data_IF_826460152103
#
_entry.id   IF_826460152103
#
_cell.length_a   1.000
_cell.length_b   1.000
_cell.length_c   1.000
_cell.angle_alpha   90.00
_cell.angle_beta   90.00
_cell.angle_gamma   90.00
#
_symmetry.space_group_name_H-M   'P 1'
#
loop_
_entity.id
_entity.type
_entity.pdbx_description
1 polymer ?
#
# COMPACT_ATOMS: atom_id res chain seq x y z
N UNK A 1 -66.85 -9.42 77.29
CA UNK A 1 -67.27 -10.92 76.27
C UNK A 1 -66.59 -10.33 75.29
N UNK A 2 -65.34 -10.77 74.58
CA UNK A 2 -64.82 -11.56 73.13
C UNK A 2 -64.88 -10.58 72.36
N UNK A 3 -63.46 -10.23 72.14
CA UNK A 3 -63.16 -10.08 70.31
C UNK A 3 -64.00 -10.33 69.42
N UNK A 4 -63.44 -9.35 68.13
CA UNK A 4 -62.59 -9.97 66.83
C UNK A 4 -62.50 -8.54 65.83
N UNK A 5 -61.50 -9.16 64.82
CA UNK A 5 -61.12 -8.23 64.14
C UNK A 5 -61.46 -7.22 63.34
N UNK A 6 -61.13 -6.06 62.20
CA UNK A 6 -60.59 -6.83 61.14
C UNK A 6 -60.95 -5.03 60.14
N UNK A 7 -59.32 -4.79 59.29
CA UNK A 7 -59.19 -4.33 58.39
C UNK A 7 -59.66 -2.77 57.90
N UNK A 8 -58.26 -2.37 58.26
CA UNK A 8 -57.87 -0.84 57.33
C UNK A 8 -57.77 -1.09 56.12
N UNK A 9 -58.13 -0.01 55.31
CA UNK A 9 -57.50 0.22 54.04
C UNK A 9 -56.60 0.74 53.96
N UNK A 10 -55.66 -0.03 53.20
CA UNK A 10 -54.31 0.29 52.29
C UNK A 10 -54.58 1.36 51.32
N UNK A 11 -53.92 2.06 51.62
CA UNK A 11 -53.76 3.89 50.62
C UNK A 11 -53.28 3.70 49.26
N UNK A 12 -53.88 4.29 48.16
CA UNK A 12 -53.13 4.29 47.10
C UNK A 12 -51.71 4.37 46.33
N UNK A 13 -51.17 5.35 47.31
CA UNK A 13 -49.90 6.11 47.31
C UNK A 13 -49.00 5.47 48.08
N UNK A 14 -49.37 3.64 48.56
CA UNK A 14 -48.08 3.06 48.99
C UNK A 14 -47.81 2.17 48.17
N UNK A 15 -49.04 1.70 46.56
CA UNK A 15 -48.55 1.08 45.77
C UNK A 15 -47.63 1.56 44.62
N UNK A 16 -48.38 2.67 44.16
CA UNK A 16 -46.89 3.11 43.50
C UNK A 16 -45.63 3.46 44.00
N UNK A 17 -45.32 3.92 45.16
CA UNK A 17 -43.80 4.29 45.63
C UNK A 17 -42.90 2.83 45.71
N UNK A 18 -43.70 1.61 46.09
CA UNK A 18 -43.12 0.45 45.52
C UNK A 18 -42.92 -0.03 44.12
N UNK A 19 -43.20 0.34 43.01
CA UNK A 19 -43.45 0.46 41.76
C UNK A 19 -41.72 1.21 41.16
N UNK A 20 -42.14 2.89 41.81
CA UNK A 20 -40.30 3.54 41.50
C UNK A 20 -39.30 2.76 42.03
N UNK A 21 -39.24 1.44 43.09
CA UNK A 21 -37.87 1.58 43.34
C UNK A 21 -37.06 -0.14 42.71
N UNK A 22 -38.18 -0.48 41.32
CA UNK A 22 -37.27 -1.99 41.01
C UNK A 22 -37.01 -1.39 39.24
N UNK A 23 -36.57 -0.24 38.83
CA UNK A 23 -36.00 0.14 37.72
C UNK A 23 -34.76 1.22 37.90
N UNK A 24 -33.64 0.47 37.67
CA UNK A 24 -32.23 0.94 37.84
C UNK A 24 -31.61 0.18 39.49
N UNK A 25 -30.54 -0.85 39.19
CA UNK A 25 -29.62 -0.64 38.52
C UNK A 25 -29.38 -2.28 38.37
N UNK A 26 -30.06 -2.65 36.99
CA UNK A 26 -29.34 -3.43 36.16
C UNK A 26 -28.70 -3.32 35.16
N UNK A 27 -28.43 -2.08 34.99
CA UNK A 27 -26.85 -1.63 34.13
C UNK A 27 -25.90 -1.51 34.72
N UNK A 28 -25.50 -1.82 35.85
CA UNK A 28 -24.40 -2.46 36.94
C UNK A 28 -23.71 -3.41 36.60
N UNK A 29 -24.58 -4.69 35.65
CA UNK A 29 -24.71 -6.23 35.69
C UNK A 29 -24.16 -6.46 34.26
N UNK A 30 -24.12 -5.48 33.14
CA UNK A 30 -23.30 -5.82 32.38
C UNK A 30 -22.12 -6.15 32.88
N UNK A 31 -20.92 -7.62 32.33
CA UNK A 31 -19.84 -7.98 32.03
C UNK A 31 -18.90 -6.28 31.98
N UNK A 32 -18.65 -5.89 32.45
CA UNK A 32 -17.34 -5.25 31.75
C UNK A 32 -16.36 -5.52 31.14
N UNK A 33 -16.12 -6.27 30.08
CA UNK A 33 -14.94 -6.38 29.45
C UNK A 33 -13.98 -6.08 30.09
N UNK A 34 -13.04 -7.14 31.22
CA UNK A 34 -12.14 -7.01 32.04
C UNK A 34 -10.91 -7.44 31.02
N UNK A 35 -10.67 -6.24 30.28
CA UNK A 35 -9.79 -6.58 29.37
C UNK A 35 -8.12 -6.53 30.41
N UNK A 36 -7.79 -7.66 30.65
CA UNK A 36 -6.65 -7.78 31.62
C UNK A 36 -5.75 -6.29 31.66
N UNK A 37 -5.58 -5.40 32.37
CA UNK A 37 -4.91 -4.49 31.84
C UNK A 37 -3.35 -4.21 31.68
N UNK A 38 -3.38 -4.09 30.55
CA UNK A 38 -1.83 -4.15 29.79
C UNK A 38 -0.55 -4.18 30.28
N UNK A 39 0.01 -4.71 30.81
CA UNK A 39 1.63 -3.72 30.86
C UNK A 39 2.00 -2.49 30.62
N UNK A 40 2.22 -1.84 31.65
CA UNK A 40 2.64 -0.61 31.14
C UNK A 40 3.67 -0.54 30.03
N UNK A 41 3.56 0.34 28.88
CA UNK A 41 4.04 0.23 27.45
C UNK A 41 5.78 0.19 27.69
N UNK A 42 6.32 0.68 28.91
CA UNK A 42 7.81 1.32 29.39
C UNK A 42 8.07 -0.35 29.86
N UNK A 43 7.25 -1.06 30.42
CA UNK A 43 7.65 -2.63 30.53
C UNK A 43 7.96 -3.41 29.63
N UNK A 44 7.36 -2.89 28.19
CA UNK A 44 7.34 -3.97 27.25
C UNK A 44 8.28 -3.49 25.94
N UNK A 45 8.27 -2.29 26.17
CA UNK A 45 8.70 -1.34 24.65
C UNK A 45 10.22 -1.26 25.40
N UNK A 46 11.39 -2.22 25.04
CA UNK A 46 12.79 -2.38 25.34
C UNK A 46 13.50 -1.82 24.63
N UNK A 47 13.15 -1.40 23.04
CA UNK A 47 13.64 -1.29 21.91
C UNK A 47 13.45 0.49 22.04
N UNK A 48 13.22 1.44 22.71
CA UNK A 48 13.34 2.65 22.88
C UNK A 48 12.24 3.38 21.51
N UNK A 49 11.65 2.74 20.82
CA UNK A 49 10.71 3.34 19.85
C UNK A 49 10.24 4.26 19.99
N UNK A 50 9.17 5.37 19.36
CA UNK A 50 8.59 6.14 19.75
C UNK A 50 7.05 5.74 20.08
N UNK A 51 6.52 4.25 20.51
CA UNK A 51 5.44 3.82 21.25
C UNK A 51 5.57 4.14 22.55
N UNK A 52 4.22 4.76 23.13
CA UNK A 52 3.46 5.00 24.45
C UNK A 52 2.86 4.35 24.43
N UNK A 53 2.12 4.66 26.18
CA UNK A 53 0.53 4.36 26.58
C UNK A 53 -0.28 4.66 25.77
N UNK A 54 -0.11 5.60 24.75
CA UNK A 54 -1.24 6.60 24.05
C UNK A 54 -1.21 6.20 22.88
N UNK A 55 0.38 6.38 22.27
CA UNK A 55 0.76 6.50 20.86
C UNK A 55 1.77 5.95 20.45
N UNK A 56 1.42 5.22 18.96
CA UNK A 56 2.44 4.90 18.06
C UNK A 56 2.82 5.85 17.34
N UNK A 57 4.16 5.47 16.74
CA UNK A 57 4.38 6.73 15.55
C UNK A 57 5.30 5.87 14.56
N UNK A 58 4.85 5.88 13.12
CA UNK A 58 5.13 5.49 11.98
C UNK A 58 6.41 6.62 11.03
N UNK A 59 6.68 6.22 10.41
CA UNK A 59 7.52 6.80 9.30
C UNK A 59 6.42 6.39 8.06
N UNK A 60 6.31 7.70 7.47
CA UNK A 60 5.68 7.90 5.60
C UNK A 60 6.83 8.10 5.00
N UNK A 61 7.36 7.44 4.01
CA UNK A 61 8.43 7.59 3.06
C UNK A 61 8.08 7.16 1.61
N UNK A 62 8.22 8.43 1.22
CA UNK A 62 7.56 8.07 -0.34
C UNK A 62 8.16 9.92 -0.88
N UNK A 63 8.34 9.55 -1.96
CA UNK A 63 8.88 10.99 -3.54
C UNK A 63 7.48 12.15 -3.32
N UNK A 64 7.65 12.84 -2.07
CA UNK A 64 6.67 14.15 -2.48
C UNK A 64 7.27 15.23 -3.35
N UNK A 65 8.52 14.99 -3.60
CA UNK A 65 8.77 16.08 -5.18
C UNK A 65 9.50 15.03 -5.91
N UNK A 66 9.86 15.38 -7.11
CA UNK A 66 10.67 14.86 -8.30
C UNK A 66 9.55 13.95 -9.00
N UNK A 67 10.26 13.14 -10.30
CA UNK A 67 9.83 12.75 -10.98
C UNK A 67 9.04 11.32 -10.72
N UNK A 68 8.91 11.11 -9.65
CA UNK A 68 8.09 9.73 -8.92
C UNK A 68 7.00 10.53 -8.49
N UNK A 69 6.60 12.06 -7.97
CA UNK A 69 5.55 12.83 -6.84
C UNK A 69 4.19 12.01 -7.52
N UNK A 70 4.09 12.37 -8.56
CA UNK A 70 2.27 12.00 -9.46
C UNK A 70 2.38 10.38 -8.93
N UNK A 71 3.25 9.48 -8.66
CA UNK A 71 3.03 8.38 -8.47
C UNK A 71 2.48 7.75 -7.02
N UNK A 72 3.32 9.06 -6.43
CA UNK A 72 3.60 8.45 -5.07
C UNK A 72 2.71 9.46 -4.03
N UNK A 73 2.14 10.61 -4.75
CA UNK A 73 1.45 11.13 -4.05
C UNK A 73 -0.01 10.30 -3.23
N UNK A 74 -0.27 9.56 -3.97
CA UNK A 74 -2.09 8.65 -4.21
C UNK A 74 -1.45 7.87 -3.00
N UNK A 75 -0.34 7.32 -3.08
CA UNK A 75 -0.35 6.29 -1.74
C UNK A 75 0.13 7.10 -0.41
N UNK A 76 0.79 8.47 -0.30
CA UNK A 76 0.61 9.50 0.87
C UNK A 76 -0.21 9.16 1.21
N UNK A 77 -1.68 9.88 0.58
CA UNK A 77 -2.85 10.41 0.99
C UNK A 77 -3.43 9.31 1.47
N UNK A 78 -3.31 8.04 0.75
CA UNK A 78 -3.86 6.90 1.78
C UNK A 78 -3.47 6.15 3.06
N UNK A 79 -2.49 5.90 3.08
CA UNK A 79 -1.78 6.10 4.11
C UNK A 79 -1.80 7.13 5.17
N UNK A 80 -1.88 7.99 5.33
CA UNK A 80 -2.75 9.16 5.87
C UNK A 80 -4.64 8.84 6.48
N UNK A 81 -5.21 8.49 5.44
CA UNK A 81 -6.33 7.90 5.33
C UNK A 81 -6.59 6.91 6.31
N UNK A 82 -6.04 6.03 6.33
CA UNK A 82 -5.97 4.97 6.68
C UNK A 82 -5.71 4.75 8.16
N UNK A 83 -4.67 6.00 8.26
CA UNK A 83 -4.40 6.10 9.95
C UNK A 83 -5.58 7.35 10.89
N UNK A 84 -5.92 7.48 10.31
CA UNK A 84 -7.50 8.86 10.66
C UNK A 84 -8.36 7.26 10.77
N UNK A 85 -8.88 6.95 10.21
CA UNK A 85 -9.76 5.43 9.74
C UNK A 85 -9.32 4.58 11.09
N UNK A 86 -8.43 3.80 10.98
CA UNK A 86 -7.76 3.44 12.16
C UNK A 86 -7.87 3.95 13.45
N UNK A 87 -7.42 5.14 13.89
CA UNK A 87 -7.66 6.13 14.94
C UNK A 87 -9.27 6.03 15.23
N UNK A 88 -10.32 6.53 14.60
CA UNK A 88 -11.03 6.77 14.56
C UNK A 88 -12.16 5.60 15.43
N UNK A 89 -11.46 4.10 15.04
CA UNK A 89 -11.66 2.89 15.83
C UNK A 89 -11.22 2.11 16.95
N UNK A 90 -10.67 3.06 17.17
CA UNK A 90 -9.55 3.23 18.75
C UNK A 90 -8.17 2.52 18.57
N UNK A 91 -7.76 2.67 17.64
CA UNK A 91 -6.44 2.75 17.47
C UNK A 91 -5.77 1.47 17.65
N UNK A 92 -4.51 1.15 17.76
CA UNK A 92 -3.70 -0.05 17.76
C UNK A 92 -3.37 -0.27 19.02
N UNK A 93 -4.07 -1.09 20.05
CA UNK A 93 -4.04 -1.79 20.94
C UNK A 93 -4.54 -0.61 21.83
N UNK A 94 -5.48 0.24 21.46
CA UNK A 94 -5.60 1.43 22.49
C UNK A 94 -4.90 2.39 21.79
N UNK A 95 -3.72 2.87 21.14
CA UNK A 95 -2.61 3.33 20.83
C UNK A 95 -2.77 4.33 19.68
N UNK A 96 -3.07 5.25 19.61
CA UNK A 96 -3.43 6.36 18.45
C UNK A 96 -1.81 6.75 17.75
N UNK A 97 -2.14 6.42 16.41
CA UNK A 97 -1.20 6.38 15.22
C UNK A 97 -0.96 7.95 14.44
N UNK A 98 0.51 8.26 15.40
CA UNK A 98 0.97 9.55 15.01
C UNK A 98 1.98 9.28 13.55
N UNK A 99 1.92 9.64 12.47
CA UNK A 99 2.74 9.69 11.30
C UNK A 99 3.74 11.05 11.64
N UNK A 100 5.05 10.41 10.66
CA UNK A 100 6.59 11.64 10.57
C UNK A 100 6.31 11.01 8.74
N UNK A 101 6.32 12.39 7.82
CA UNK A 101 6.29 12.24 6.67
C UNK A 101 7.92 12.50 6.24
N UNK A 102 8.69 12.26 5.84
CA UNK A 102 9.52 12.54 4.46
C UNK A 102 9.60 12.24 3.36
N UNK A 103 10.32 13.00 2.53
CA UNK A 103 10.56 13.42 1.24
C UNK A 103 11.52 12.73 0.58
N UNK A 104 11.31 11.75 -0.20
CA UNK A 104 12.27 10.80 -0.68
C UNK A 104 13.13 11.95 -1.92
N UNK A 105 12.54 12.31 -2.35
CA UNK A 105 12.56 13.34 -3.44
C UNK A 105 12.93 12.81 -5.17
N UNK A 106 12.30 11.39 -5.00
CA UNK A 106 13.01 10.45 -6.50
C UNK A 106 14.08 10.10 -6.08
N UNK A 107 15.07 10.59 -5.30
CA UNK A 107 16.18 9.97 -5.00
C UNK A 107 16.77 9.46 -4.41
N UNK A 108 17.60 8.48 -4.55
CA UNK A 108 17.81 6.73 -3.81
C UNK A 108 18.42 7.06 -2.69
N UNK A 109 19.73 7.57 -2.37
CA UNK A 109 20.15 8.23 -1.47
C UNK A 109 19.63 9.15 -0.48
N UNK A 110 18.75 9.80 -0.88
CA UNK A 110 18.03 10.26 0.00
C UNK A 110 16.84 9.99 0.41
N UNK A 111 16.52 9.01 0.31
CA UNK A 111 15.41 7.76 0.19
C UNK A 111 16.33 7.16 1.84
N UNK A 112 17.60 6.48 1.44
CA UNK A 112 18.24 5.93 2.91
C UNK A 112 18.67 6.81 3.81
N UNK A 113 19.25 7.95 3.36
CA UNK A 113 19.19 9.39 4.53
C UNK A 113 18.18 9.32 5.29
N UNK A 114 16.67 9.39 4.83
CA UNK A 114 15.67 9.78 5.38
C UNK A 114 14.81 8.20 6.11
N UNK A 115 15.20 7.44 5.89
CA UNK A 115 14.67 5.95 6.25
C UNK A 115 15.70 6.10 7.87
N UNK A 116 17.18 6.73 7.63
CA UNK A 116 17.94 6.48 8.46
C UNK A 116 17.34 7.39 10.00
N UNK A 117 17.23 8.51 9.17
CA UNK A 117 16.70 9.53 10.53
C UNK A 117 15.42 8.92 10.76
N UNK A 118 14.33 8.52 10.49
CA UNK A 118 13.13 8.23 10.55
C UNK A 118 13.28 6.98 12.07
N UNK A 119 14.40 5.88 12.04
CA UNK A 119 14.81 4.71 12.28
C UNK A 119 15.77 5.04 14.11
N UNK A 120 16.55 6.72 13.62
CA UNK A 120 17.70 6.60 14.24
C UNK A 120 17.23 7.71 15.75
N UNK A 121 16.63 8.84 14.20
CA UNK A 121 16.23 10.30 15.27
C UNK A 121 14.67 10.45 15.53
N UNK A 122 13.86 9.74 14.90
CA UNK A 122 12.54 9.71 15.19
C UNK A 122 12.25 8.41 15.87
N UNK A 123 12.79 7.55 15.85
CA UNK A 123 12.53 6.01 16.99
C UNK A 123 11.45 5.27 15.83
N UNK A 124 10.54 5.73 14.83
CA UNK A 124 9.36 5.33 14.26
C UNK A 124 8.83 3.66 14.56
N UNK A 125 8.06 3.39 14.88
CA UNK A 125 7.91 1.87 15.14
C UNK A 125 7.71 0.86 13.44
N UNK A 126 8.23 1.35 12.55
CA UNK A 126 8.07 1.04 11.33
C UNK A 126 7.68 2.32 10.24
N UNK A 127 8.09 2.08 8.87
CA UNK A 127 7.95 2.85 7.69
C UNK A 127 7.39 2.47 6.56
N UNK A 128 5.82 3.11 6.03
CA UNK A 128 5.70 2.90 5.35
C UNK A 128 6.00 3.92 4.26
N UNK A 129 6.63 2.84 2.86
CA UNK A 129 7.88 3.17 2.01
C UNK A 129 8.04 2.56 1.00
N UNK A 130 8.73 3.50 0.17
CA UNK A 130 9.84 3.29 -1.22
C UNK A 130 8.37 2.69 -1.96
N UNK A 131 8.41 3.56 -3.34
CA UNK A 131 7.45 3.01 -4.56
C UNK A 131 8.32 2.09 -5.16
N UNK A 132 9.32 2.83 -5.73
CA UNK A 132 10.99 2.16 -6.74
C UNK A 132 11.22 1.13 -6.27
N UNK A 133 11.28 -0.18 -6.64
CA UNK A 133 12.08 -1.29 -6.63
C UNK A 133 13.72 -0.50 -6.09
N UNK A 134 14.37 0.61 -6.41
CA UNK A 134 15.18 0.97 -6.68
C UNK A 134 15.31 2.02 -5.16
N UNK A 135 14.23 2.72 -4.70
CA UNK A 135 14.40 3.29 -3.75
C UNK A 135 14.39 2.48 -2.71
N UNK A 136 13.74 1.40 -2.18
CA UNK A 136 13.64 0.35 -1.84
C UNK A 136 15.07 -0.36 -1.86
N UNK A 137 15.58 -0.78 -2.62
CA UNK A 137 16.80 -1.28 -2.29
C UNK A 137 18.56 -0.18 -1.93
N UNK A 138 17.77 1.08 -1.99
CA UNK A 138 18.86 2.08 -1.38
C UNK A 138 18.29 1.45 0.31
N UNK A 139 16.98 1.86 0.46
CA UNK A 139 17.05 1.31 2.15
C UNK A 139 16.98 0.17 2.68
N UNK A 140 16.83 -1.02 2.15
CA UNK A 140 17.18 -2.16 2.66
C UNK A 140 18.34 -2.19 3.69
N UNK A 141 19.73 -1.88 3.05
CA UNK A 141 20.65 -2.14 4.36
C UNK A 141 20.84 -0.95 5.69
N UNK A 142 19.93 0.13 5.14
CA UNK A 142 19.36 1.17 6.67
C UNK A 142 18.69 0.42 7.30
N UNK A 143 17.43 -0.50 6.87
CA UNK A 143 16.47 -0.43 7.74
C UNK A 143 17.21 -2.43 8.51
N UNK A 144 18.12 -3.00 7.76
CA UNK A 144 19.12 -3.91 8.99
C UNK A 144 19.48 -3.87 9.23
N UNK A 145 20.09 -2.75 8.94
CA UNK A 145 21.32 -2.31 10.14
C UNK A 145 20.80 -2.28 11.55
N UNK A 146 19.78 -1.10 11.16
CA UNK A 146 18.61 -0.57 12.39
C UNK A 146 17.57 -1.75 13.47
N UNK A 147 17.49 -2.85 12.58
CA UNK A 147 16.52 -3.72 12.91
C UNK A 147 15.35 -3.21 12.51
N UNK A 148 14.94 -2.17 11.58
CA UNK A 148 13.54 -1.60 11.31
C UNK A 148 12.79 -2.46 10.54
N UNK A 149 11.90 -1.94 10.70
CA UNK A 149 10.44 -2.66 9.94
C UNK A 149 10.55 -1.18 8.88
N UNK A 150 10.02 -1.99 7.05
CA UNK A 150 9.40 -1.72 6.39
C UNK A 150 8.67 -2.36 5.66
N UNK A 151 7.24 -1.24 5.46
CA UNK A 151 6.33 -2.12 4.84
C UNK A 151 6.04 -1.31 3.10
N UNK A 152 7.02 -2.15 2.16
CA UNK A 152 6.58 -2.01 0.81
C UNK A 152 5.62 -2.00 0.33
N UNK A 153 4.67 -0.71 0.28
CA UNK A 153 3.66 -1.22 -0.62
C UNK A 153 2.74 -1.69 -2.14
N UNK A 154 4.29 -2.05 -2.63
CA UNK A 154 4.10 -2.69 -3.84
C UNK A 154 4.42 -3.54 -4.62
N UNK A 155 4.68 -3.94 -6.16
CA UNK A 155 5.25 -4.89 -6.75
C UNK A 155 6.62 -4.67 -6.59
N UNK A 156 7.64 -6.05 -6.97
CA UNK A 156 8.74 -6.17 -7.33
C UNK A 156 9.49 -7.05 -7.81
N UNK A 157 10.33 -7.43 -8.07
CA UNK A 157 11.14 -8.49 -9.15
C UNK A 157 10.80 -10.06 -8.47
N UNK A 158 10.68 -9.89 -6.90
CA UNK A 158 10.95 -11.46 -6.11
C UNK A 158 12.04 -12.19 -6.10
N UNK A 159 13.18 -11.30 -6.23
CA UNK A 159 14.64 -11.46 -6.27
C UNK A 159 15.47 -11.73 -4.68
N UNK A 160 14.86 -10.94 -3.53
CA UNK A 160 15.16 -10.69 -2.67
C UNK A 160 14.06 -11.19 -1.26
N UNK A 161 14.40 -11.13 -0.30
CA UNK A 161 14.44 -11.44 1.30
C UNK A 161 14.57 -10.57 2.21
N UNK A 162 13.76 -10.06 2.92
CA UNK A 162 14.61 -9.59 4.00
C UNK A 162 13.75 -9.79 5.85
N UNK A 163 14.06 -9.96 6.93
CA UNK A 163 13.02 -9.72 7.59
C UNK A 163 12.73 -9.17 8.71
N UNK A 164 13.20 -7.88 7.53
CA UNK A 164 12.96 -6.27 8.02
C UNK A 164 12.00 -5.85 6.63
N UNK A 165 11.51 -6.65 6.12
CA UNK A 165 10.63 -5.86 4.65
C UNK A 165 9.32 -6.67 4.76
N UNK A 166 8.61 -6.22 4.61
CA UNK A 166 7.05 -6.84 4.71
C UNK A 166 6.66 -6.07 3.10
N UNK A 167 7.02 -7.19 2.58
CA UNK A 167 6.01 -7.18 0.96
C UNK A 167 4.79 -7.31 0.29
N UNK A 168 3.96 -6.37 0.50
CA UNK A 168 2.38 -6.68 0.37
C UNK A 168 1.90 -6.63 -1.03
N UNK A 169 2.77 -6.63 -2.15
CA UNK A 169 2.53 -6.89 -3.18
C UNK A 169 2.86 -7.90 -4.08
N UNK A 170 2.54 -8.43 -5.31
CA UNK A 170 2.95 -9.25 -6.10
C UNK A 170 4.23 -9.44 -6.74
N UNK A 171 5.25 -10.35 -6.67
CA UNK A 171 6.26 -10.70 -7.98
C UNK A 171 5.98 -10.68 -9.16
N UNK A 172 7.12 -10.44 -9.47
CA UNK A 172 7.16 -10.41 -11.34
C UNK A 172 6.80 -11.75 -11.73
N UNK A 173 6.94 -12.28 -10.88
CA UNK A 173 6.62 -14.24 -11.30
C UNK A 173 5.23 -14.43 -11.09
N UNK A 174 4.94 -13.71 -10.60
CA UNK A 174 2.96 -13.55 -10.06
C UNK A 174 2.29 -12.66 -10.96
N UNK A 175 2.33 -11.88 -11.37
CA UNK A 175 1.22 -10.61 -11.73
C UNK A 175 2.09 -11.20 -13.64
N UNK A 176 3.29 -11.21 -14.02
CA UNK A 176 3.50 -10.93 -15.36
C UNK A 176 3.78 -12.00 -16.33
N UNK A 177 4.13 -13.12 -15.36
CA UNK A 177 3.59 -14.19 -16.29
C UNK A 177 2.25 -14.82 -16.49
N UNK A 178 1.29 -14.42 -15.59
CA UNK A 178 0.01 -14.86 -15.42
C UNK A 178 -0.64 -13.84 -16.42
N UNK A 179 0.04 -12.28 -16.95
CA UNK A 179 -0.63 -11.66 -17.67
C UNK A 179 -0.36 -12.08 -19.49
N UNK A 180 1.13 -12.34 -19.46
CA UNK A 180 1.70 -12.98 -20.75
C UNK A 180 0.86 -14.14 -21.27
N UNK A 181 0.86 -15.19 -19.91
CA UNK A 181 -0.26 -16.81 -20.08
C UNK A 181 -1.21 -16.23 -20.74
N UNK A 182 -2.40 -15.14 -20.25
CA UNK A 182 -3.63 -15.11 -20.59
C UNK A 182 -3.88 -13.89 -21.87
N UNK A 183 -2.55 -13.15 -22.10
CA UNK A 183 -2.43 -12.68 -23.42
C UNK A 183 -1.80 -13.44 -24.82
N UNK A 184 -1.65 -14.60 -24.53
CA UNK A 184 -1.11 -15.77 -25.44
C UNK A 184 -2.35 -16.39 -25.69
N UNK A 185 -3.23 -16.88 -24.65
CA UNK A 185 -4.17 -17.66 -24.82
C UNK A 185 -5.19 -16.79 -25.23
N UNK A 186 -5.53 -15.80 -24.84
CA UNK A 186 -6.99 -15.46 -24.99
C UNK A 186 -7.34 -14.52 -26.44
N UNK A 187 -5.60 -14.40 -26.58
CA UNK A 187 -5.39 -13.41 -28.53
C UNK A 187 -4.59 -14.04 -29.06
N UNK A 188 -4.26 -15.01 -28.83
CA UNK A 188 -3.28 -15.55 -29.72
C UNK A 188 -1.59 -14.87 -29.57
N UNK A 189 -1.86 -13.96 -29.07
CA UNK A 189 -0.56 -13.25 -28.97
C UNK A 189 1.14 -14.30 -29.20
N UNK A 190 2.09 -13.72 -30.55
CA UNK A 190 3.14 -14.30 -30.44
C UNK A 190 4.38 -13.72 -30.77
N UNK A 191 4.00 -12.50 -30.51
CA UNK A 191 4.85 -11.62 -30.63
C UNK A 191 4.58 -10.29 -29.90
N UNK A 192 5.63 -9.83 -29.16
CA UNK A 192 6.17 -8.95 -28.31
C UNK A 192 6.92 -7.88 -27.97
N UNK A 193 6.84 -6.88 -27.78
CA UNK A 193 7.63 -5.46 -27.90
C UNK A 193 8.21 -5.03 -26.26
N UNK A 194 8.81 -5.18 -25.64
CA UNK A 194 9.00 -4.30 -24.49
C UNK A 194 9.84 -3.12 -23.92
N UNK A 195 8.70 -1.90 -23.61
CA UNK A 195 9.41 -0.19 -23.51
C UNK A 195 9.32 -0.47 -21.50
N UNK A 196 10.08 0.11 -21.04
CA UNK A 196 10.54 0.18 -19.70
C UNK A 196 11.19 1.46 -19.51
N UNK A 197 10.73 1.68 -18.24
CA UNK A 197 12.05 2.94 -17.79
C UNK A 197 13.57 2.25 -17.22
N UNK A 198 13.98 3.33 -17.37
CA UNK A 198 15.34 2.27 -17.15
C UNK A 198 16.46 2.30 -15.69
N UNK A 199 15.26 1.20 -15.09
CA UNK A 199 15.75 1.18 -13.78
C UNK A 199 15.55 -0.48 -13.29
N UNK A 200 15.98 -0.61 -11.98
CA UNK A 200 16.35 -2.63 -11.88
C UNK A 200 14.39 -3.11 -11.92
N UNK A 201 13.31 -2.29 -11.97
CA UNK A 201 12.20 -3.21 -12.17
C UNK A 201 12.31 -3.46 -13.38
N UNK A 202 11.82 -2.74 -14.35
CA UNK A 202 11.73 -2.99 -16.02
C UNK A 202 12.99 -4.30 -16.08
N UNK A 203 13.97 -3.81 -16.37
CA UNK A 203 14.92 -4.24 -16.63
C UNK A 203 15.19 -6.29 -16.28
N UNK A 204 14.89 -5.95 -14.71
CA UNK A 204 14.34 -7.34 -14.47
C UNK A 204 13.05 -8.21 -14.67
N UNK A 205 12.23 -7.56 -14.73
CA UNK A 205 10.80 -7.75 -14.84
C UNK A 205 11.10 -8.40 -16.65
N UNK A 206 11.77 -7.54 -17.43
CA UNK A 206 11.44 -8.05 -18.71
C UNK A 206 12.41 -8.65 -19.15
N UNK A 207 13.61 -9.33 -18.46
CA UNK A 207 14.17 -10.35 -18.51
C UNK A 207 13.86 -11.58 -18.41
N UNK A 208 12.62 -11.49 -17.41
CA UNK A 208 11.80 -12.62 -17.17
C UNK A 208 10.57 -12.52 -17.40
N UNK A 209 10.10 -11.83 -18.07
CA UNK A 209 9.31 -11.67 -18.87
C UNK A 209 9.45 -12.57 -20.58
N UNK A 210 10.98 -12.14 -20.85
CA UNK A 210 11.48 -12.67 -22.10
C UNK A 210 11.78 -14.31 -22.13
N UNK A 211 11.90 -14.23 -20.87
CA UNK A 211 12.90 -15.89 -20.90
C UNK A 211 11.31 -16.63 -20.79
N UNK A 212 10.12 -16.73 -20.10
CA UNK A 212 8.70 -16.83 -20.40
C UNK A 212 8.18 -17.15 -21.81
N UNK A 213 8.13 -15.61 -22.59
CA UNK A 213 7.82 -15.21 -23.65
C UNK A 213 8.47 -16.66 -24.87
N UNK A 214 9.86 -16.63 -24.69
CA UNK A 214 10.77 -17.44 -25.60
C UNK A 214 10.35 -19.03 -25.17
N UNK A 215 10.85 -19.70 -24.45
CA UNK A 215 10.98 -20.59 -23.76
C UNK A 215 9.50 -21.25 -23.28
N UNK A 216 8.43 -20.70 -23.01
CA UNK A 216 7.49 -21.15 -22.41
C UNK A 216 6.23 -21.23 -23.41
N UNK A 217 5.93 -19.96 -24.11
CA UNK A 217 4.76 -19.28 -24.72
C UNK A 217 5.31 -19.86 -26.09
N UNK A 218 6.83 -20.31 -26.19
CA UNK A 218 7.40 -20.09 -27.76
C UNK A 218 7.33 -19.14 -28.59
N UNK A 219 7.14 -17.73 -28.23
CA UNK A 219 6.47 -16.56 -28.75
C UNK A 219 8.15 -15.89 -28.89
N UNK A 220 8.01 -14.49 -29.38
CA UNK A 220 9.41 -14.07 -29.60
C UNK A 220 9.21 -12.68 -29.22
N UNK A 221 10.44 -11.81 -28.65
CA UNK A 221 10.22 -10.54 -27.89
C UNK A 221 10.89 -9.74 -29.36
N UNK A 222 10.32 -9.12 -30.09
CA UNK A 222 10.63 -8.14 -31.48
C UNK A 222 11.56 -6.66 -31.64
N UNK A 223 10.96 -6.68 -30.13
CA UNK A 223 12.30 -5.26 -29.73
C UNK A 223 12.36 -4.61 -27.89
N UNK A 224 13.08 -4.60 -27.76
CA UNK A 224 13.47 -3.93 -25.79
C UNK A 224 14.11 -2.39 -25.81
N UNK A 225 13.11 -1.70 -25.51
CA UNK A 225 13.71 -0.25 -25.58
C UNK A 225 13.69 -0.17 -23.86
N UNK A 226 14.76 1.23 -23.29
CA UNK A 226 14.73 1.68 -21.99
C UNK A 226 15.08 2.67 -22.09
N UNK A 227 14.14 3.85 -20.88
CA UNK A 227 14.43 5.40 -21.45
C UNK A 227 14.49 5.88 -19.80
N UNK A 228 15.37 6.83 -19.76
CA UNK A 228 15.56 7.35 -18.27
C UNK A 228 14.37 7.55 -17.29
N UNK A 229 13.82 7.38 -16.28
CA UNK A 229 12.61 8.39 -15.30
C UNK A 229 12.71 9.95 -15.93
N UNK A 230 11.39 9.97 -15.81
CA UNK A 230 11.29 11.58 -16.68
C UNK A 230 11.33 11.26 -17.85
N UNK A 231 11.81 10.50 -18.71
CA UNK A 231 11.38 11.10 -19.74
C UNK A 231 10.21 11.08 -20.72
N UNK A 232 10.17 11.84 -21.72
CA UNK A 232 9.02 12.37 -22.68
C UNK A 232 8.95 12.43 -23.83
N UNK A 233 9.88 11.49 -24.42
CA UNK A 233 10.32 11.53 -25.86
C UNK A 233 10.02 10.29 -26.27
N UNK A 234 8.93 9.76 -26.74
CA UNK A 234 8.74 8.59 -27.13
C UNK A 234 8.11 7.67 -28.94
N UNK A 235 8.60 9.04 -29.29
CA UNK A 235 8.73 8.76 -30.98
C UNK A 235 9.31 7.76 -31.94
N UNK A 236 10.90 8.19 -31.60
CA UNK A 236 11.61 6.44 -31.77
C UNK A 236 11.10 5.25 -31.49
N UNK A 237 10.73 5.30 -30.51
CA UNK A 237 10.24 3.44 -29.87
C UNK A 237 9.05 3.57 -30.51
N UNK A 238 7.67 4.38 -30.83
CA UNK A 238 6.64 4.46 -32.11
C UNK A 238 6.74 3.92 -32.67
N UNK A 239 8.20 4.41 -33.80
CA UNK A 239 8.22 4.28 -35.20
C UNK A 239 8.83 2.59 -35.15
N UNK A 240 9.48 2.50 -34.52
CA UNK A 240 9.89 0.87 -34.10
C UNK A 240 9.06 0.05 -33.95
N UNK A 241 8.07 0.26 -32.98
CA UNK A 241 6.75 -0.59 -32.65
C UNK A 241 5.96 -0.81 -34.14
N UNK A 242 5.52 0.69 -34.66
CA UNK A 242 4.71 0.22 -36.24
C UNK A 242 5.56 -0.64 -37.04
N UNK A 243 7.01 -0.21 -37.30
CA UNK A 243 7.80 -0.75 -38.14
C UNK A 243 7.48 -2.53 -37.86
N UNK A 244 7.66 -2.70 -36.49
CA UNK A 244 7.57 -4.77 -36.25
C UNK A 244 6.33 -4.81 -35.81
N UNK A 245 5.24 -4.23 -35.86
CA UNK A 245 3.77 -4.69 -35.65
C UNK A 245 3.99 -5.80 -34.48
N UNK A 246 4.23 -5.55 -33.45
CA UNK A 246 4.42 -6.66 -32.56
C UNK A 246 2.38 -6.69 -32.05
N UNK A 247 2.01 -8.13 -31.72
CA UNK A 247 0.61 -8.43 -31.34
C UNK A 247 0.56 -8.12 -29.63
N UNK A 248 1.76 -7.78 -29.10
CA UNK A 248 1.69 -7.03 -27.87
C UNK A 248 2.64 -6.08 -27.34
N UNK A 249 2.13 -4.76 -26.91
CA UNK A 249 3.29 -3.91 -26.77
C UNK A 249 3.18 -4.27 -24.92
N UNK A 250 4.42 -4.87 -24.23
CA UNK A 250 4.56 -4.99 -23.19
C UNK A 250 5.37 -3.52 -22.52
N UNK A 251 4.32 -2.75 -21.54
CA UNK A 251 4.65 -1.51 -21.04
C UNK A 251 5.31 -1.46 -19.55
N UNK A 252 6.43 -0.98 -18.79
CA UNK A 252 6.09 -0.78 -17.54
C UNK A 252 7.31 0.48 -17.42
N UNK A 253 7.06 1.26 -18.15
CA UNK A 253 7.29 2.69 -17.66
C UNK A 253 6.85 2.90 -16.34
N UNK A 254 6.73 3.94 -15.94
CA UNK A 254 6.61 4.49 -14.33
C UNK A 254 6.65 6.02 -14.28
N UNK A 255 6.22 6.82 -13.72
CA UNK A 255 6.01 7.82 -12.69
C UNK A 255 5.60 8.85 -14.19
N UNK A 256 5.97 10.12 -14.09
CA UNK A 256 5.11 11.14 -15.27
C UNK A 256 5.51 10.73 -16.62
N UNK A 257 6.40 9.92 -16.89
CA UNK A 257 6.37 9.14 -18.11
C UNK A 257 5.54 7.95 -19.03
N UNK A 258 4.83 7.38 -17.96
CA UNK A 258 4.08 6.50 -18.35
C UNK A 258 2.48 7.55 -18.91
N UNK A 259 1.73 8.39 -17.91
CA UNK A 259 0.64 9.53 -18.67
C UNK A 259 1.00 9.89 -19.91
N UNK A 260 2.97 10.17 -20.56
CA UNK A 260 2.99 11.05 -21.72
C UNK A 260 3.30 9.91 -22.59
N UNK A 261 3.63 8.43 -22.42
CA UNK A 261 3.66 7.32 -23.47
C UNK A 261 2.62 7.10 -23.52
N UNK A 262 1.40 6.42 -22.62
CA UNK A 262 0.15 6.58 -23.22
C UNK A 262 -0.38 7.78 -24.07
N UNK A 263 -0.11 8.71 -23.83
CA UNK A 263 -0.85 10.09 -24.59
C UNK A 263 -0.34 9.88 -25.84
N UNK A 264 0.64 9.88 -26.20
CA UNK A 264 1.37 9.50 -27.40
C UNK A 264 1.58 8.43 -28.59
N UNK A 265 0.60 7.32 -27.73
CA UNK A 265 0.45 5.81 -28.48
C UNK A 265 -1.49 6.09 -28.67
N UNK A 266 -1.60 7.02 -28.20
CA UNK A 266 -3.18 7.07 -28.95
C UNK A 266 -2.80 7.63 -30.33
N UNK A 267 -3.48 6.48 -31.10
CA UNK A 267 -3.55 6.61 -32.74
C UNK A 267 -4.26 7.84 -33.02
N UNK A 268 -5.06 8.65 -33.88
CA UNK A 268 -5.87 8.99 -33.83
C UNK A 268 -6.92 7.87 -34.55
N UNK A 269 -8.16 7.76 -33.66
CA UNK A 269 -9.00 6.91 -33.98
C UNK A 269 -9.66 6.92 -35.46
N UNK A 270 -9.36 6.12 -36.14
CA UNK A 270 -9.99 5.88 -37.53
C UNK A 270 -11.31 6.52 -37.62
N UNK A 271 -11.45 7.95 -38.00
CA UNK A 271 -12.47 8.11 -39.08
C UNK A 271 -13.40 7.29 -39.70
N UNK A 272 -14.19 6.20 -39.86
CA UNK A 272 -14.21 5.80 -40.93
C UNK A 272 -15.35 6.61 -41.35
N UNK A 273 -15.02 6.49 -42.91
CA UNK A 273 -15.81 7.46 -43.32
C UNK A 273 -17.60 7.34 -43.68
N UNK A 274 -18.23 7.70 -43.18
CA UNK A 274 -19.94 7.57 -43.79
C UNK A 274 -19.79 7.11 -45.33
N UNK A 275 -20.17 5.87 -45.19
CA UNK A 275 -21.01 5.27 -46.38
C UNK A 275 -22.49 5.64 -46.00
N UNK A 276 -22.50 6.51 -46.81
CA UNK A 276 -24.68 6.00 -47.00
C UNK A 276 -25.24 5.13 -47.37
N UNK A 277 -25.97 4.43 -47.20
CA UNK A 277 -27.43 4.26 -46.81
C UNK A 277 -28.32 4.46 -46.95
#
# INVERSE_FOLDING_TARGET
>A
MSDEASKGLLSPLRRKLLMGMAAVPAITMLPRASFAQAPATSAVNTTGLAVTDTEVTVGILHSATGTMAISETGSIEAEKLAIEQINAMGGVLGRKIKFIQEDGASDWPTFAEKAKKLLVNDKVAAIMGCWTSASRKAVLPVVEQYNGMLYYPTFYEGLEQSKNVIYTGQEATQQILAGLNWIAKEKGAKSFFFIGSDYIWPRTSNKIARKHVENVLKGKVVGEEYYPLGNTQFNSVINKIKLTKPDVIFTDVVGGSNSRSTSSSRLPASTSPSSRC
#
